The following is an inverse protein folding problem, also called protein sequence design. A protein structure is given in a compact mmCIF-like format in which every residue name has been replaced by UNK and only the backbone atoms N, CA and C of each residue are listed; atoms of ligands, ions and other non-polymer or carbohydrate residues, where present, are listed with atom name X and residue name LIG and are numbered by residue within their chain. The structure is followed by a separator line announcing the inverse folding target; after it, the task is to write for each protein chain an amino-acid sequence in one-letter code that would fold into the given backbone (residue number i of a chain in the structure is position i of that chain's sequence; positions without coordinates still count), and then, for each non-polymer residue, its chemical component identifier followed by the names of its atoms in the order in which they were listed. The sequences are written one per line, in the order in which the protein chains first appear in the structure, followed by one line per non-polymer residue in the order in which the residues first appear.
data_IF_642235128595
#
_entry.id   IF_642235128595
#
_cell.length_a   1.000
_cell.length_b   1.000
_cell.length_c   1.000
_cell.angle_alpha   90.00
_cell.angle_beta   90.00
_cell.angle_gamma   90.00
#
_symmetry.space_group_name_H-M   'P 1'
#
loop_
_entity.id
_entity.type
_entity.pdbx_description
1 polymer ?
#
# COMPACT_ATOMS: atom_id res chain seq x y z
N UNK A 1 -7.56 51.06 -22.27
CA UNK A 1 -7.96 51.61 -21.57
C UNK A 1 -9.88 52.09 -21.42
N UNK A 2 -10.22 50.94 -22.21
CA UNK A 2 -11.47 51.21 -22.70
C UNK A 2 -12.89 50.78 -21.64
N UNK A 3 -12.39 49.58 -20.42
CA UNK A 3 -13.28 49.52 -19.45
C UNK A 3 -13.65 50.71 -18.57
N UNK A 4 -13.41 51.68 -18.46
CA UNK A 4 -13.88 53.00 -17.76
C UNK A 4 -14.77 53.34 -18.19
N UNK A 5 -14.88 53.45 -19.14
CA UNK A 5 -16.24 53.93 -20.19
C UNK A 5 -17.33 53.28 -20.30
N UNK A 6 -17.42 52.05 -19.98
CA UNK A 6 -18.87 51.62 -20.51
C UNK A 6 -19.50 51.71 -18.62
N UNK A 7 -20.65 52.06 -18.73
CA UNK A 7 -22.05 51.72 -17.85
C UNK A 7 -21.88 50.98 -16.67
N UNK A 8 -21.80 50.34 -15.48
CA UNK A 8 -21.76 49.35 -14.62
C UNK A 8 -23.02 48.28 -14.88
N UNK A 9 -24.00 48.86 -15.42
CA UNK A 9 -25.05 48.19 -15.71
C UNK A 9 -24.86 47.27 -17.30
N UNK A 10 -24.43 47.58 -18.41
CA UNK A 10 -23.91 46.68 -18.92
C UNK A 10 -22.66 46.06 -18.71
N UNK A 11 -21.54 46.12 -17.70
CA UNK A 11 -20.81 45.37 -17.33
C UNK A 11 -20.97 44.15 -16.49
N UNK A 12 -22.41 44.68 -15.73
CA UNK A 12 -23.25 43.84 -14.72
C UNK A 12 -23.59 42.42 -15.87
N UNK A 13 -24.40 42.99 -16.93
CA UNK A 13 -25.24 42.01 -18.04
C UNK A 13 -23.94 40.81 -18.72
N UNK A 14 -22.98 41.39 -18.80
CA UNK A 14 -21.58 40.86 -19.41
C UNK A 14 -21.31 40.05 -18.71
N UNK A 15 -21.09 39.95 -17.11
CA UNK A 15 -20.91 39.08 -16.88
C UNK A 15 -22.41 38.23 -16.21
N UNK A 16 -23.45 38.61 -16.13
CA UNK A 16 -24.51 37.89 -16.15
C UNK A 16 -24.37 36.81 -17.59
N UNK A 17 -24.35 37.66 -18.80
CA UNK A 17 -24.26 36.30 -19.71
C UNK A 17 -23.51 35.80 -19.81
N UNK A 18 -22.29 35.95 -19.25
CA UNK A 18 -20.95 35.35 -19.23
C UNK A 18 -21.02 33.92 -18.41
N UNK A 19 -21.42 34.26 -16.93
CA UNK A 19 -22.05 32.93 -16.46
C UNK A 19 -23.13 32.06 -17.00
N UNK A 20 -24.17 32.92 -16.72
CA UNK A 20 -25.53 32.38 -17.77
C UNK A 20 -24.87 31.21 -19.06
N UNK A 21 -23.67 31.71 -19.92
CA UNK A 21 -23.20 30.67 -20.85
C UNK A 21 -22.46 29.96 -20.68
N UNK A 22 -21.94 29.77 -19.10
CA UNK A 22 -20.64 29.13 -19.04
C UNK A 22 -19.23 29.49 -19.20
N UNK A 23 -19.28 30.13 -20.07
CA UNK A 23 -17.94 31.28 -20.27
C UNK A 23 -17.21 31.72 -19.03
N UNK A 24 -17.41 31.93 -18.15
CA UNK A 24 -17.09 32.27 -16.78
C UNK A 24 -17.12 31.47 -15.78
N UNK A 25 -16.09 30.81 -15.08
CA UNK A 25 -16.07 30.40 -13.72
C UNK A 25 -15.96 30.94 -12.70
N UNK A 26 -15.65 30.31 -11.68
CA UNK A 26 -15.59 30.93 -10.04
C UNK A 26 -14.16 32.09 -10.16
N UNK A 27 -13.27 30.89 -10.95
CA UNK A 27 -11.62 31.21 -11.14
C UNK A 27 -11.70 32.82 -11.77
N UNK A 28 -12.82 32.97 -13.20
CA UNK A 28 -12.38 34.10 -13.81
C UNK A 28 -13.16 35.63 -13.06
N UNK A 29 -14.30 35.14 -11.88
CA UNK A 29 -15.19 36.30 -11.02
C UNK A 29 -13.33 36.50 -10.20
N UNK A 30 -12.75 35.85 -9.54
CA UNK A 30 -11.52 35.83 -8.65
C UNK A 30 -11.04 36.63 -9.22
N UNK A 31 -10.27 36.60 -10.35
CA UNK A 31 -9.03 37.08 -11.31
C UNK A 31 -10.22 38.65 -11.36
N UNK A 32 -11.20 39.24 -12.13
CA UNK A 32 -11.64 39.71 -12.36
C UNK A 32 -11.61 40.76 -11.21
N UNK A 33 -12.20 40.36 -9.94
CA UNK A 33 -12.57 40.90 -8.37
C UNK A 33 -10.75 41.60 -7.97
N UNK A 34 -10.03 40.70 -8.93
CA UNK A 34 -8.87 41.68 -8.04
C UNK A 34 -8.04 42.35 -9.55
N UNK A 35 -8.27 42.68 -10.59
CA UNK A 35 -8.11 43.58 -11.51
C UNK A 35 -8.95 44.90 -11.30
N UNK A 36 -9.73 45.10 -10.99
CA UNK A 36 -9.99 46.62 -10.58
C UNK A 36 -11.27 46.53 -9.07
N UNK A 37 -10.80 47.46 -8.47
CA UNK A 37 -11.67 48.17 -7.93
C UNK A 37 -13.19 48.42 -7.83
N UNK A 38 -13.28 48.46 -9.33
CA UNK A 38 -14.96 48.46 -9.96
C UNK A 38 -15.40 47.25 -9.81
N UNK A 39 -15.02 46.28 -11.00
CA UNK A 39 -14.84 44.56 -10.77
C UNK A 39 -14.90 44.31 -9.91
N UNK A 40 -13.97 44.77 -8.85
CA UNK A 40 -14.56 43.62 -7.41
C UNK A 40 -15.92 44.11 -6.84
N UNK A 41 -16.46 44.96 -6.60
CA UNK A 41 -17.97 45.54 -6.18
C UNK A 41 -18.82 44.56 -7.76
N UNK A 42 -18.93 44.83 -8.55
CA UNK A 42 -19.40 43.71 -9.66
C UNK A 42 -19.42 42.43 -9.69
N UNK A 43 -18.30 42.10 -9.19
CA UNK A 43 -17.98 40.48 -9.41
C UNK A 43 -18.50 39.58 -7.71
N UNK A 44 -19.09 41.31 -6.92
CA UNK A 44 -19.40 40.23 -5.15
C UNK A 44 -21.07 40.50 -5.77
N UNK A 45 -21.57 40.19 -7.01
CA UNK A 45 -23.51 40.48 -6.70
C UNK A 45 -23.28 39.37 -6.59
N UNK A 46 -24.64 38.93 -5.52
CA UNK A 46 -24.66 37.59 -5.15
C UNK A 46 -26.33 37.06 -6.25
N UNK A 47 -26.29 37.52 -7.66
CA UNK A 47 -27.00 37.11 -8.54
C UNK A 47 -25.97 35.90 -9.40
N UNK A 48 -24.96 36.57 -9.86
CA UNK A 48 -23.18 36.20 -10.16
C UNK A 48 -22.90 34.73 -9.56
N UNK A 49 -23.23 34.85 -7.78
CA UNK A 49 -22.85 33.14 -6.86
C UNK A 49 -23.79 32.58 -6.92
N UNK A 50 -25.20 33.02 -7.00
CA UNK A 50 -26.26 32.11 -7.70
C UNK A 50 -26.44 31.25 -8.63
N UNK A 51 -26.14 32.35 -9.84
CA UNK A 51 -26.02 31.13 -10.68
C UNK A 51 -25.15 29.86 -10.94
N UNK A 52 -23.37 30.66 -10.82
CA UNK A 52 -22.95 29.50 -10.47
C UNK A 52 -23.14 28.74 -9.58
N UNK A 53 -23.55 28.54 -8.57
CA UNK A 53 -24.20 27.91 -7.42
C UNK A 53 -25.03 26.90 -8.21
N UNK A 54 -26.09 27.17 -8.64
CA UNK A 54 -27.35 26.62 -9.48
C UNK A 54 -26.57 25.36 -10.38
N UNK A 55 -25.46 26.25 -11.48
CA UNK A 55 -24.87 25.88 -12.33
C UNK A 55 -23.94 24.68 -11.50
N UNK A 56 -22.99 24.75 -11.18
CA UNK A 56 -21.93 23.46 -10.72
C UNK A 56 -22.84 22.77 -9.44
N UNK A 57 -23.63 22.79 -8.75
CA UNK A 57 -23.74 22.09 -7.63
C UNK A 57 -25.82 22.15 -7.95
N UNK A 58 -26.04 21.35 -9.03
CA UNK A 58 -27.86 21.16 -9.00
C UNK A 58 -28.11 20.46 -8.10
N UNK A 59 -27.49 18.83 -7.90
CA UNK A 59 -28.54 18.67 -6.83
C UNK A 59 -28.48 18.99 -5.35
N UNK A 60 -28.05 20.19 -5.37
CA UNK A 60 -27.95 21.31 -3.93
C UNK A 60 -28.62 22.33 -3.49
N UNK A 61 -29.43 22.09 -4.66
CA UNK A 61 -30.66 22.90 -4.92
C UNK A 61 -31.74 23.35 -3.93
N UNK A 62 -32.01 22.31 -2.63
CA UNK A 62 -32.86 22.24 -1.90
C UNK A 62 -32.75 23.94 -1.25
N UNK A 63 -33.65 24.46 -0.86
CA UNK A 63 -33.31 25.85 0.42
C UNK A 63 -32.67 25.63 1.22
N UNK A 64 -31.76 26.08 1.90
CA UNK A 64 -31.69 25.83 2.59
C UNK A 64 -32.25 27.00 4.21
N UNK A 65 -33.34 26.90 3.90
CA UNK A 65 -34.18 27.85 4.68
C UNK A 65 -34.33 27.63 6.25
N UNK A 66 -33.05 27.67 6.86
CA UNK A 66 -32.78 27.80 7.94
C UNK A 66 -31.98 29.28 9.20
N UNK A 67 -32.22 30.20 8.41
CA UNK A 67 -32.12 31.49 9.56
C UNK A 67 -30.38 31.76 10.01
N UNK A 68 -30.13 32.89 10.48
CA UNK A 68 -29.45 33.41 11.52
C UNK A 68 -28.19 33.38 11.02
N UNK A 69 -27.70 33.61 9.84
CA UNK A 69 -26.36 34.88 9.70
C UNK A 69 -26.48 35.82 8.18
N UNK A 70 -26.07 36.84 8.18
CA UNK A 70 -25.78 37.44 6.83
C UNK A 70 -24.54 37.22 5.77
N UNK A 71 -24.49 35.79 5.88
CA UNK A 71 -23.94 34.96 4.87
C UNK A 71 -24.07 35.59 2.78
N UNK A 72 -23.31 35.99 2.47
CA UNK A 72 -23.89 36.55 1.08
C UNK A 72 -23.36 34.91 0.10
N UNK A 73 -24.25 34.77 -0.79
CA UNK A 73 -24.10 33.64 -1.65
C UNK A 73 -22.86 33.30 -2.07
N UNK A 74 -21.71 34.40 -2.54
CA UNK A 74 -20.18 34.08 -2.28
C UNK A 74 -19.66 33.23 -1.40
N UNK A 75 -20.15 33.46 -0.18
CA UNK A 75 -19.52 32.84 0.91
C UNK A 75 -20.24 31.04 0.92
N UNK A 76 -21.51 31.16 1.10
CA UNK A 76 -21.90 29.54 0.44
C UNK A 76 -21.45 28.90 -0.58
N UNK A 77 -21.74 29.62 -1.83
CA UNK A 77 -20.43 28.79 -2.73
C UNK A 77 -18.63 28.85 -2.28
N UNK A 78 -18.53 29.31 -1.51
CA UNK A 78 -17.21 28.74 -1.34
C UNK A 78 -16.75 28.03 -0.59
N UNK A 79 -17.63 27.65 0.47
CA UNK A 79 -17.99 26.45 0.97
C UNK A 79 -18.51 25.19 1.09
N UNK A 80 -19.35 25.12 0.27
CA UNK A 80 -20.08 24.63 -1.23
C UNK A 80 -18.64 23.61 -1.81
N UNK A 81 -17.72 24.71 -2.52
CA UNK A 81 -16.44 24.64 -3.29
C UNK A 81 -15.30 23.63 -2.94
N UNK A 82 -15.10 24.20 -1.54
CA UNK A 82 -13.96 23.49 -0.53
C UNK A 82 -14.50 22.31 -0.41
N UNK A 83 -15.65 21.93 0.26
CA UNK A 83 -16.65 20.77 0.40
C UNK A 83 -16.66 20.07 -0.71
N UNK A 84 -16.72 20.79 -2.02
CA UNK A 84 -16.74 19.39 -3.40
C UNK A 84 -14.67 19.05 -3.90
N UNK A 85 -14.15 20.11 -3.66
CA UNK A 85 -12.79 20.36 -3.73
C UNK A 85 -12.23 19.04 -2.68
N UNK A 86 -12.75 18.81 -1.12
CA UNK A 86 -12.55 18.03 -0.58
C UNK A 86 -12.66 16.88 -0.44
N UNK A 87 -14.08 16.67 -1.30
CA UNK A 87 -14.72 15.13 -1.72
C UNK A 87 -13.63 14.97 -2.39
N UNK A 88 -13.20 15.26 -3.57
CA UNK A 88 -12.49 14.95 -4.88
C UNK A 88 -11.27 14.53 -4.31
N UNK A 89 -10.63 15.14 -3.62
CA UNK A 89 -9.46 14.73 -2.57
C UNK A 89 -9.42 13.67 -1.84
N UNK A 90 -10.60 13.39 -1.31
CA UNK A 90 -10.40 12.34 -0.58
C UNK A 90 -11.12 11.10 -0.90
N UNK A 91 -12.13 11.18 -2.49
CA UNK A 91 -12.02 10.02 -3.24
C UNK A 91 -10.79 9.75 -3.99
N UNK A 92 -10.00 10.69 -4.27
CA UNK A 92 -8.49 10.18 -4.79
C UNK A 92 -7.59 9.43 -3.80
N UNK A 93 -7.76 10.04 -2.46
CA UNK A 93 -6.94 9.19 -1.35
C UNK A 93 -7.76 7.95 -1.42
N UNK A 94 -8.79 7.81 -1.48
CA UNK A 94 -9.02 6.04 -1.37
C UNK A 94 -8.82 5.55 -1.96
N UNK A 95 -8.95 5.78 -3.37
CA UNK A 95 -8.43 5.71 -5.04
C UNK A 95 -7.07 5.20 -5.13
N UNK A 96 -6.01 5.57 -4.49
CA UNK A 96 -4.82 5.80 -4.53
C UNK A 96 -4.49 4.69 -3.27
N UNK A 97 -5.15 4.51 -2.34
CA UNK A 97 -5.00 3.54 -1.15
C UNK A 97 -5.38 1.95 -1.49
N UNK A 98 -6.54 2.44 -2.15
CA UNK A 98 -7.14 0.64 -3.32
C UNK A 98 -6.07 0.29 -4.13
N UNK A 99 -5.06 0.99 -4.90
CA UNK A 99 -4.37 0.32 -5.72
C UNK A 99 -3.20 -0.06 -4.41
N UNK A 100 -2.36 0.69 -3.82
CA UNK A 100 -1.28 0.45 -2.74
C UNK A 100 -1.59 -1.26 -2.33
N UNK A 101 -2.77 -1.28 -1.40
CA UNK A 101 -3.55 -2.26 -1.27
C UNK A 101 -3.36 -3.88 -1.98
N UNK A 102 -3.64 -3.42 -3.57
CA UNK A 102 -3.56 -4.15 -4.97
C UNK A 102 -1.97 -4.39 -4.61
N UNK A 103 -1.18 -4.07 -4.76
CA UNK A 103 0.55 -3.99 -4.86
C UNK A 103 0.47 -4.56 -3.79
N UNK A 104 0.01 -4.55 -2.90
CA UNK A 104 0.70 -5.15 -1.41
C UNK A 104 0.00 -6.93 -1.02
N UNK A 105 -1.27 -6.93 -1.77
CA UNK A 105 -1.41 -8.58 -1.64
C UNK A 105 -0.91 -8.75 -3.04
N UNK A 106 -0.90 -8.26 -3.87
CA UNK A 106 0.22 -9.26 -5.16
C UNK A 106 1.38 -9.17 -4.90
N UNK A 107 1.88 -8.61 -3.89
CA UNK A 107 3.23 -8.94 -3.34
C UNK A 107 3.19 -10.13 -2.58
N UNK A 108 2.50 -9.78 -1.64
CA UNK A 108 2.12 -11.24 -0.63
C UNK A 108 2.13 -12.69 -1.72
N UNK A 109 1.23 -13.01 -2.65
CA UNK A 109 1.01 -13.70 -3.41
C UNK A 109 2.21 -14.38 -4.04
N UNK A 110 3.43 -13.12 -4.96
CA UNK A 110 4.53 -13.60 -4.96
C UNK A 110 5.32 -14.37 -4.28
N UNK A 111 5.17 -13.69 -2.81
CA UNK A 111 6.22 -14.72 -1.95
C UNK A 111 5.71 -15.50 -1.41
N UNK A 112 4.55 -16.18 -1.30
CA UNK A 112 3.21 -17.37 -1.02
C UNK A 112 3.97 -18.18 -2.15
N UNK A 113 4.14 -18.40 -3.83
CA UNK A 113 4.82 -18.70 -4.44
C UNK A 113 6.03 -19.21 -4.86
N UNK A 114 6.68 -17.96 -4.64
CA UNK A 114 8.13 -18.14 -3.98
C UNK A 114 8.26 -19.69 -2.80
N UNK A 115 7.63 -19.48 -1.95
CA UNK A 115 7.71 -20.36 -0.90
C UNK A 115 7.62 -21.58 -1.35
N UNK A 116 6.28 -22.07 -1.99
CA UNK A 116 5.51 -23.08 -3.07
C UNK A 116 6.32 -23.60 -3.74
N UNK A 117 7.58 -22.98 -4.77
CA UNK A 117 8.33 -23.38 -5.42
C UNK A 117 9.59 -23.58 -4.74
N UNK A 118 9.82 -23.18 -3.51
CA UNK A 118 11.22 -23.72 -2.82
C UNK A 118 10.99 -25.63 -2.10
N UNK A 119 9.92 -25.17 -1.94
CA UNK A 119 8.96 -26.44 -0.99
C UNK A 119 9.81 -27.39 -1.91
N UNK A 120 8.90 -27.16 -3.01
CA UNK A 120 8.68 -28.33 -4.51
C UNK A 120 10.40 -28.72 -4.73
N UNK A 121 10.67 -27.44 -4.69
CA UNK A 121 12.29 -27.78 -5.07
C UNK A 121 12.97 -28.37 -4.00
N UNK A 122 12.75 -28.47 -2.74
CA UNK A 122 13.86 -29.22 -1.57
C UNK A 122 12.89 -30.89 -1.86
N UNK A 123 11.85 -30.47 -1.75
CA UNK A 123 10.94 -31.87 -2.39
C UNK A 123 11.63 -32.71 -3.08
N UNK A 124 11.76 -32.02 -4.45
CA UNK A 124 12.22 -33.01 -5.50
C UNK A 124 14.31 -33.26 -5.07
N UNK A 125 14.56 -32.84 -4.68
CA UNK A 125 15.81 -32.86 -4.46
C UNK A 125 15.95 -33.95 -3.17
N UNK A 126 14.93 -33.78 -2.21
CA UNK A 126 15.05 -34.94 -1.32
C UNK A 126 14.64 -36.64 -2.24
N UNK A 127 13.37 -36.79 -3.07
CA UNK A 127 13.22 -38.09 -3.63
C UNK A 127 13.94 -38.07 -4.91
N UNK A 128 14.60 -37.47 -5.75
CA UNK A 128 15.73 -37.57 -6.55
C UNK A 128 16.75 -38.45 -5.44
N UNK A 129 17.37 -38.02 -4.11
CA UNK A 129 18.38 -38.52 -3.51
C UNK A 129 18.24 -39.95 -3.11
N UNK A 130 17.19 -39.79 -2.56
CA UNK A 130 16.12 -41.29 -2.20
C UNK A 130 16.26 -42.27 -3.01
N UNK A 131 15.77 -41.97 -4.11
CA UNK A 131 15.47 -42.37 -5.80
C UNK A 131 17.06 -43.46 -6.28
N UNK A 132 18.16 -42.40 -5.53
CA UNK A 132 19.85 -42.99 -5.75
C UNK A 132 19.62 -43.71 -4.96
N UNK A 133 19.60 -43.30 -3.63
CA UNK A 133 20.07 -44.49 -2.79
C UNK A 133 19.44 -45.71 -2.91
N UNK A 134 18.13 -45.76 -2.97
CA UNK A 134 17.61 -47.36 -3.38
C UNK A 134 17.97 -47.80 -4.77
N UNK A 135 18.55 -46.97 -5.71
CA UNK A 135 19.15 -47.60 -6.87
C UNK A 135 20.32 -48.31 -6.28
N UNK A 136 21.43 -47.30 -5.39
CA UNK A 136 22.50 -48.12 -5.04
C UNK A 136 22.55 -49.12 -4.23
N UNK A 137 21.45 -49.52 -3.00
CA UNK A 137 21.05 -50.41 -2.52
C UNK A 137 20.73 -51.72 -3.04
N UNK A 138 20.17 -51.28 -4.28
CA UNK A 138 19.48 -52.58 -5.16
C UNK A 138 20.70 -52.95 -5.77
N UNK A 139 21.77 -52.28 -6.01
CA UNK A 139 22.72 -53.03 -7.14
C UNK A 139 24.15 -53.54 -6.03
N UNK A 140 24.02 -52.70 -4.81
CA UNK A 140 24.86 -53.69 -3.84
C UNK A 140 23.73 -54.88 -3.09
N UNK A 141 22.98 -55.09 -3.31
CA UNK A 141 21.89 -56.48 -3.23
C UNK A 141 21.93 -57.37 -3.93
N UNK A 142 22.33 -57.01 -5.38
CA UNK A 142 22.46 -57.99 -6.46
C UNK A 142 23.82 -58.22 -6.24
N UNK A 143 24.75 -57.55 -5.71
CA UNK A 143 26.11 -57.93 -6.26
C UNK A 143 26.18 -58.88 -4.53
N UNK A 144 26.05 -58.70 -3.49
CA UNK A 144 25.66 -59.65 -2.23
C UNK A 144 24.79 -61.04 -2.69
N UNK A 145 24.32 -61.04 -3.43
CA UNK A 145 23.55 -62.35 -3.91
C UNK A 145 24.22 -63.32 -4.97
N UNK A 146 24.74 -62.66 -5.42
CA UNK A 146 26.01 -63.66 -6.35
C UNK A 146 27.26 -63.75 -5.24
N UNK A 147 27.81 -63.02 -4.75
CA UNK A 147 29.06 -63.64 -3.34
C UNK A 147 28.59 -64.40 -2.05
N UNK A 148 27.42 -64.48 -2.08
CA UNK A 148 27.04 -64.68 -0.77
C UNK A 148 26.76 -66.89 -0.81
N UNK A 149 26.91 -67.48 0.16
CA UNK A 149 26.67 -68.85 -0.01
C UNK A 149 25.06 -68.45 0.40
N UNK A 150 24.72 -70.13 -0.15
CA UNK A 150 22.95 -70.00 -0.49
C UNK A 150 22.15 -70.20 0.63
N UNK A 151 22.94 -70.90 1.91
CA UNK A 151 22.52 -71.24 2.91
C UNK A 151 22.00 -70.11 3.81
N UNK A 152 23.17 -68.54 3.86
CA UNK A 152 23.18 -67.19 4.30
C UNK A 152 22.08 -66.41 3.37
N UNK A 153 22.22 -66.67 2.11
CA UNK A 153 21.07 -65.60 1.22
C UNK A 153 19.66 -66.36 1.51
N UNK A 154 18.90 -67.70 1.66
CA UNK A 154 17.76 -67.91 2.59
C UNK A 154 17.25 -67.42 3.60
N UNK A 155 18.22 -67.13 4.10
CA UNK A 155 17.93 -66.61 6.01
C UNK A 155 17.70 -64.95 5.65
N UNK A 156 18.38 -64.66 4.86
CA UNK A 156 18.25 -62.80 4.65
C UNK A 156 17.37 -62.62 3.66
N UNK A 157 16.61 -63.67 2.46
CA UNK A 157 15.93 -63.63 2.09
C UNK A 157 14.57 -63.73 2.66
N UNK A 158 14.37 -64.58 3.55
CA UNK A 158 12.70 -64.45 4.45
C UNK A 158 12.96 -63.44 5.31
N UNK A 159 13.61 -62.67 5.45
CA UNK A 159 14.01 -61.86 6.61
C UNK A 159 13.48 -60.61 5.77
N UNK A 160 13.34 -60.54 4.10
CA UNK A 160 13.40 -59.69 3.26
C UNK A 160 12.45 -59.37 2.65
N UNK A 161 11.37 -60.99 2.66
CA UNK A 161 10.72 -60.79 2.29
C UNK A 161 9.83 -60.37 3.15
N UNK A 162 9.53 -60.10 4.65
CA UNK A 162 8.52 -59.96 5.56
C UNK A 162 8.62 -57.88 5.08
N UNK A 163 9.20 -57.20 3.89
CA UNK A 163 8.74 -55.98 3.44
C UNK A 163 7.73 -56.05 2.81
N UNK A 164 6.77 -55.39 3.42
CA UNK A 164 5.19 -55.52 2.63
C UNK A 164 4.75 -54.70 0.84
N UNK A 165 5.87 -54.25 0.32
CA UNK A 165 6.15 -53.24 -0.21
C UNK A 165 6.80 -53.51 -1.33
N UNK A 166 7.60 -54.11 -2.30
CA UNK A 166 8.25 -54.54 -3.10
C UNK A 166 9.17 -53.46 -3.45
N UNK A 167 10.61 -53.47 -4.12
CA UNK A 167 11.34 -52.85 -4.14
C UNK A 167 11.20 -51.90 -5.58
N UNK A 168 11.00 -52.86 -6.73
CA UNK A 168 10.67 -52.12 -7.63
C UNK A 168 9.33 -50.80 -7.76
N UNK A 169 8.40 -51.46 -6.76
CA UNK A 169 7.04 -50.70 -6.39
C UNK A 169 7.50 -49.40 -5.93
N UNK A 170 8.27 -49.46 -4.83
CA UNK A 170 8.96 -48.50 -4.31
C UNK A 170 9.95 -47.31 -5.10
N UNK A 171 10.79 -48.01 -6.41
CA UNK A 171 11.72 -47.22 -7.24
C UNK A 171 10.70 -46.20 -8.43
N UNK A 172 9.25 -46.95 -8.72
CA UNK A 172 8.25 -46.83 -9.20
C UNK A 172 7.51 -45.47 -8.93
N UNK A 173 6.80 -45.73 -7.85
CA UNK A 173 6.46 -44.57 -6.61
C UNK A 173 7.22 -43.61 -6.75
N UNK A 174 8.75 -43.63 -6.24
CA UNK A 174 9.81 -42.29 -6.64
C UNK A 174 9.93 -41.69 -7.88
N UNK A 175 9.82 -42.46 -8.86
CA UNK A 175 9.84 -41.77 -9.54
C UNK A 175 8.82 -41.29 -10.57
N UNK A 176 7.64 -41.37 -10.12
CA UNK A 176 6.22 -40.69 -10.24
C UNK A 176 6.05 -39.82 -9.87
N UNK A 177 6.54 -39.47 -8.11
CA UNK A 177 6.58 -38.45 -7.38
C UNK A 177 7.48 -37.41 -8.01
N UNK A 178 8.90 -37.75 -8.39
CA UNK A 178 9.38 -36.83 -9.19
C UNK A 178 9.73 -36.00 -10.36
N UNK A 179 8.65 -37.03 -10.79
CA UNK A 179 7.86 -36.51 -12.44
C UNK A 179 6.37 -35.14 -11.87
N UNK A 180 5.95 -35.33 -10.62
CA UNK A 180 4.73 -34.62 -10.25
C UNK A 180 5.20 -33.57 -9.46
N UNK A 181 6.67 -33.33 -8.70
CA UNK A 181 7.36 -32.52 -8.20
C UNK A 181 7.65 -31.47 -9.74
N UNK A 182 8.37 -31.90 -10.68
CA UNK A 182 8.45 -31.32 -11.92
C UNK A 182 7.88 -30.77 -12.33
N UNK A 183 6.52 -31.21 -11.98
CA UNK A 183 5.32 -30.49 -13.46
C UNK A 183 4.50 -29.68 -12.12
N UNK A 184 4.77 -29.70 -10.91
CA UNK A 184 3.94 -28.69 -9.74
C UNK A 184 5.21 -27.26 -9.81
N UNK A 185 6.64 -27.46 -10.03
CA UNK A 185 7.67 -26.58 -9.87
C UNK A 185 7.04 -25.81 -11.64
N UNK A 186 6.65 -26.47 -12.91
CA UNK A 186 6.67 -25.49 -13.51
C UNK A 186 5.37 -24.75 -13.81
N UNK A 187 4.60 -25.26 -12.89
CA UNK A 187 2.93 -24.62 -12.87
C UNK A 187 3.29 -23.57 -11.69
N UNK A 188 4.05 -23.78 -10.28
CA UNK A 188 4.64 -22.76 -10.04
C UNK A 188 5.27 -21.43 -10.38
N UNK A 189 6.09 -21.52 -11.25
CA UNK A 189 6.98 -20.64 -12.00
C UNK A 189 6.00 -19.97 -12.95
N UNK A 190 4.88 -20.47 -14.01
CA UNK A 190 3.88 -20.18 -14.64
C UNK A 190 3.39 -19.12 -13.99
N UNK A 191 2.67 -19.59 -12.99
CA UNK A 191 1.82 -18.32 -12.30
C UNK A 191 2.66 -17.80 -11.48
N UNK A 192 4.19 -17.50 -11.11
CA UNK A 192 4.62 -16.74 -10.43
C UNK A 192 4.98 -15.70 -11.65
N UNK A 193 5.59 -15.82 -12.88
CA UNK A 193 5.52 -14.83 -14.37
C UNK A 193 4.48 -14.48 -14.44
N UNK A 194 3.26 -15.10 -14.56
CA UNK A 194 1.94 -14.38 -14.04
C UNK A 194 1.43 -13.48 -13.26
N UNK A 195 1.84 -13.68 -11.87
CA UNK A 195 1.76 -12.74 -10.80
C UNK A 195 2.58 -11.46 -10.69
N UNK A 196 3.61 -12.12 -10.99
CA UNK A 196 4.89 -11.10 -11.38
C UNK A 196 4.41 -9.83 -12.35
N UNK A 197 3.96 -10.27 -13.94
CA UNK A 197 3.29 -9.10 -14.37
C UNK A 197 1.76 -8.48 -13.85
N UNK A 198 0.92 -8.73 -13.03
CA UNK A 198 -0.18 -8.48 -12.77
C UNK A 198 0.74 -7.24 -11.52
N UNK A 199 1.41 -7.83 -10.43
CA UNK A 199 2.12 -7.09 -9.93
C UNK A 199 2.75 -5.42 -10.82
N UNK A 200 3.48 -5.64 -11.31
CA UNK A 200 3.88 -4.47 -11.99
C UNK A 200 3.44 -3.72 -12.98
N UNK A 201 2.24 -4.46 -13.66
CA UNK A 201 0.82 -3.36 -13.87
C UNK A 201 0.39 -2.71 -12.92
N UNK A 202 -0.13 -3.41 -11.79
CA UNK A 202 -0.60 -2.67 -10.77
C UNK A 202 0.23 -1.06 -9.95
N UNK A 203 1.82 -1.81 -9.85
CA UNK A 203 2.86 -0.50 -9.90
C UNK A 203 2.86 0.41 -10.82
N UNK A 204 2.78 0.16 -11.94
CA UNK A 204 2.45 1.22 -13.28
C UNK A 204 1.32 1.89 -12.34
N UNK A 205 -0.31 1.59 -12.60
CA UNK A 205 -1.14 2.19 -12.45
C UNK A 205 -0.81 3.22 -11.19
N UNK A 206 -0.52 2.58 -10.27
CA UNK A 206 -0.65 2.73 -8.99
C UNK A 206 0.81 4.70 -9.06
N UNK A 207 1.82 4.28 -9.80
CA UNK A 207 2.61 5.63 -10.49
C UNK A 207 2.01 6.66 -10.67
N UNK A 208 1.29 6.30 -12.19
CA UNK A 208 0.32 7.46 -12.29
C UNK A 208 -0.79 7.98 -11.66
N UNK A 209 -1.51 7.14 -10.96
CA UNK A 209 -2.68 7.54 -9.54
C UNK A 209 -1.55 8.24 -8.84
N UNK A 210 -0.65 8.01 -8.47
CA UNK A 210 -0.08 9.47 -7.79
C UNK A 210 0.20 10.60 -7.90
N UNK A 211 0.48 10.99 -8.81
CA UNK A 211 0.13 11.94 -9.59
C UNK A 211 -1.22 12.86 -8.85
N UNK A 212 -1.00 14.45 -8.84
CA UNK A 212 -2.63 15.13 -8.16
C UNK A 212 -2.06 16.59 -8.52
N UNK A 213 -2.54 16.95 -9.69
CA UNK A 213 -2.73 18.43 -10.26
C UNK A 213 -2.88 19.30 -9.08
N UNK A 214 -3.92 18.85 -7.88
CA UNK A 214 -4.27 19.57 -7.09
C UNK A 214 -3.75 19.47 -5.41
N UNK A 215 -2.71 18.96 -5.24
CA UNK A 215 -1.76 18.91 -4.45
C UNK A 215 -0.53 19.72 -4.01
N UNK A 216 -0.23 20.68 -5.02
CA UNK A 216 1.23 21.06 -5.12
C UNK A 216 1.03 22.67 -4.04
N UNK A 217 1.49 22.32 -3.00
CA UNK A 217 1.67 22.94 -2.31
C UNK A 217 2.29 22.85 -0.78
N UNK A 218 1.87 21.18 -0.24
CA UNK A 218 1.83 21.16 1.02
C UNK A 218 3.24 19.61 0.76
N UNK A 219 4.39 19.80 -0.27
CA UNK A 219 5.20 19.12 0.15
C UNK A 219 6.29 19.55 1.15
N UNK A 220 6.17 19.33 2.57
CA UNK A 220 7.12 19.17 3.39
C UNK A 220 7.83 17.36 2.60
N UNK A 221 8.88 18.06 2.56
CA UNK A 221 10.15 16.98 2.29
C UNK A 221 10.33 16.29 3.82
N UNK A 222 9.61 14.93 4.24
CA UNK A 222 9.89 14.47 5.68
C UNK A 222 10.97 12.88 5.05
N UNK A 223 10.87 12.77 3.90
CA UNK A 223 12.70 12.10 3.95
C UNK A 223 13.65 13.03 3.68
N UNK A 224 14.96 13.03 3.67
CA UNK A 224 16.36 13.41 4.21
C UNK A 224 15.91 14.68 4.99
N UNK A 225 16.06 14.75 6.29
CA UNK A 225 17.08 15.55 6.76
C UNK A 225 17.44 15.11 8.73
N UNK A 226 18.04 13.91 8.82
CA UNK A 226 18.84 13.51 9.46
C UNK A 226 19.87 14.78 9.99
N UNK A 227 20.97 15.03 10.99
CA UNK A 227 21.47 15.82 11.31
C UNK A 227 20.96 17.00 11.26
N UNK A 228 20.60 17.80 12.14
CA UNK A 228 20.56 19.22 13.35
C UNK A 228 20.19 18.88 14.71
N UNK A 229 21.02 18.38 15.50
CA UNK A 229 21.15 18.35 17.14
C UNK A 229 22.28 19.61 17.12
N UNK A 230 21.59 21.10 16.88
CA UNK A 230 22.23 21.95 17.69
C UNK A 230 21.95 22.18 18.92
N UNK A 231 22.69 22.11 19.91
CA UNK A 231 22.50 21.99 21.35
C UNK A 231 21.65 23.37 21.88
N UNK A 232 20.36 22.96 22.56
CA UNK A 232 19.95 24.80 22.81
C UNK A 232 20.12 24.37 24.70
N UNK A 233 21.27 25.16 24.74
CA UNK A 233 21.23 25.31 26.01
C UNK A 233 20.57 25.70 27.22
N UNK A 234 19.64 25.12 27.96
CA UNK A 234 18.93 25.40 29.07
C UNK A 234 20.15 26.33 29.86
N UNK A 235 19.35 27.25 30.39
CA UNK A 235 19.93 28.29 31.48
C UNK A 235 18.98 27.49 32.76
N UNK A 236 19.66 26.91 33.49
CA UNK A 236 19.48 26.62 34.97
C UNK A 236 19.04 28.10 35.83
N UNK A 237 17.93 28.44 36.17
CA UNK A 237 17.95 29.26 37.71
C UNK A 237 16.88 28.66 39.00
N UNK A 238 17.83 27.90 39.93
CA UNK A 238 16.71 27.33 41.03
C UNK A 238 16.63 28.80 42.35
N UNK A 239 16.14 28.20 43.28
CA UNK A 239 15.83 28.98 44.34
C UNK A 239 14.09 28.64 44.35
N UNK A 240 12.89 29.14 45.66
CA UNK A 240 12.90 28.35 46.49
C UNK A 240 11.45 27.93 46.77
N UNK A 241 11.40 27.86 47.48
CA UNK A 241 11.47 26.54 48.93
C UNK A 241 10.02 25.61 49.13
N UNK A 242 10.34 24.31 50.27
CA UNK A 242 8.80 23.94 51.53
C UNK A 242 8.99 22.48 51.14
N UNK A 243 9.47 21.96 52.65
CA UNK A 243 8.88 21.24 53.53
C UNK A 243 8.23 19.70 53.00
N UNK A 244 8.50 18.58 53.41
CA UNK A 244 7.39 17.82 54.14
C UNK A 244 7.82 16.29 53.65
N UNK A 245 8.36 15.26 54.19
CA UNK A 245 7.75 14.07 54.86
C UNK A 245 6.90 12.97 54.15
N UNK A 246 6.79 11.57 53.85
CA UNK A 246 7.14 10.61 54.60
C UNK A 246 7.99 9.62 53.52
N UNK A 247 8.76 8.58 53.91
CA UNK A 247 8.93 7.08 53.97
C UNK A 247 8.37 6.38 52.52
N UNK A 248 8.38 4.84 52.38
CA UNK A 248 9.72 4.10 52.76
C UNK A 248 9.51 2.74 51.90
N UNK A 249 10.07 2.16 51.36
CA UNK A 249 10.29 0.62 50.79
C UNK A 249 11.79 0.37 50.66
N UNK A 250 12.40 -0.33 51.36
CA UNK A 250 13.97 -0.98 50.96
C UNK A 250 13.46 -2.12 50.08
N UNK A 251 13.96 -2.92 49.34
CA UNK A 251 14.30 -4.44 48.87
C UNK A 251 14.66 -4.66 46.97
N UNK A 252 15.84 -5.06 46.79
CA UNK A 252 16.67 -6.06 47.43
C UNK A 252 17.68 -6.31 46.33
N UNK A 253 18.77 -6.99 47.01
CA UNK A 253 19.90 -8.30 46.32
C UNK A 253 20.78 -7.77 45.04
N UNK A 254 21.67 -7.55 44.85
CA UNK A 254 22.72 -7.57 44.03
C UNK A 254 23.70 -9.26 43.65
N UNK A 255 24.33 -9.04 42.79
CA UNK A 255 25.22 -10.37 42.59
C UNK A 255 24.72 -11.68 41.94
N UNK A 256 25.14 -11.98 40.64
CA UNK A 256 26.04 -12.84 40.37
C UNK A 256 27.28 -12.43 39.02
N UNK A 257 28.12 -12.82 39.01
CA UNK A 257 28.84 -12.52 37.66
C UNK A 257 28.93 -13.73 36.34
N UNK A 258 29.56 -13.55 35.47
CA UNK A 258 30.09 -14.28 34.47
C UNK A 258 30.37 -15.34 34.64
N UNK A 259 30.23 -16.58 33.75
CA UNK A 259 31.43 -17.08 32.93
C UNK A 259 31.26 -17.73 31.67
N UNK A 260 31.79 -18.09 30.86
CA UNK A 260 32.18 -19.16 30.03
C UNK A 260 31.53 -20.22 29.80
N UNK A 261 31.38 -20.76 28.21
CA UNK A 261 31.71 -21.78 27.69
C UNK A 261 31.63 -23.36 28.23
N UNK A 262 30.92 -24.08 27.14
CA UNK A 262 31.80 -25.40 26.44
C UNK A 262 31.03 -25.13 25.34
#
# INVERSE_FOLDING_TARGET
MLANALPDELVRKILESGVQNRSFTCKDLCCLSIACRRLHRLSAEDSLWSQLLFSDFPNNSSHSSSSSSASSIKAVYRTRFEKDRERKLAAHRRAVLRKESQVAENLRKVREIESKLRDEADKLKFTSAELSNLRRARQASVALNVWQPEVVRGRQKQIVEQSVVPAESRLHALEMELRLCQQQIAGFEKAYREQRQRLDKAKKELNVMKYHPLREYNLTSSEDNELNKKSKKSKTCNNFTGDGFSEVSQNSKKIKNCSFNN
#
